data_IF_486226044428
#
_entry.id   IF_486226044428
#
_cell.length_a   1.000
_cell.length_b   1.000
_cell.length_c   1.000
_cell.angle_alpha   90.00
_cell.angle_beta   90.00
_cell.angle_gamma   90.00
#
_symmetry.space_group_name_H-M   'P 1'
#
loop_
_entity.id
_entity.type
_entity.pdbx_description
1 polymer ?
#
# COMPACT_ATOMS: atom_id res chain seq x y z
N UNK A 1 13.81 2.03 19.87
CA UNK A 1 14.77 2.84 18.81
C UNK A 1 14.93 1.67 17.93
N UNK A 2 13.94 1.88 16.58
CA UNK A 2 14.38 1.34 15.34
C UNK A 2 13.12 2.02 14.43
N UNK A 3 13.48 3.47 14.47
CA UNK A 3 12.59 4.51 13.43
C UNK A 3 13.34 5.13 13.02
N UNK A 4 13.62 4.88 11.81
CA UNK A 4 14.10 5.02 10.92
C UNK A 4 15.04 3.85 9.51
N UNK A 5 13.37 3.52 8.71
CA UNK A 5 14.00 3.25 7.97
C UNK A 5 12.67 4.67 6.72
N UNK A 6 13.67 5.82 6.71
CA UNK A 6 13.94 6.68 5.87
C UNK A 6 13.80 6.29 4.41
N UNK A 7 12.58 6.48 3.62
CA UNK A 7 11.79 6.46 2.34
C UNK A 7 13.46 6.19 1.55
N UNK A 8 13.86 4.94 1.05
CA UNK A 8 14.22 5.21 -0.07
C UNK A 8 13.90 5.03 -1.33
N UNK A 9 13.78 6.19 -1.57
CA UNK A 9 12.94 6.48 -3.07
C UNK A 9 12.83 5.44 -3.89
N UNK A 10 12.27 4.79 -3.86
CA UNK A 10 11.98 3.58 -4.29
C UNK A 10 12.01 4.38 -6.05
N UNK A 11 13.19 4.07 -6.80
CA UNK A 11 13.46 5.08 -8.22
C UNK A 11 13.01 4.49 -9.35
N UNK A 12 12.16 4.29 -10.00
CA UNK A 12 11.23 3.79 -10.91
C UNK A 12 11.63 3.08 -11.95
N UNK A 13 11.41 2.04 -11.97
CA UNK A 13 12.39 1.10 -13.24
C UNK A 13 11.93 0.53 -14.50
N UNK A 14 12.57 0.96 -15.61
CA UNK A 14 12.22 1.15 -16.81
C UNK A 14 12.45 0.16 -17.34
N UNK A 15 12.15 -0.45 -18.39
CA UNK A 15 13.13 -2.05 -19.30
C UNK A 15 12.68 -0.98 -20.57
N UNK A 16 14.05 -0.80 -21.18
CA UNK A 16 13.99 -0.99 -22.69
C UNK A 16 14.24 -2.48 -23.52
N UNK A 17 13.25 -2.49 -23.79
CA UNK A 17 13.33 -3.64 -25.32
C UNK A 17 13.60 -3.39 -26.47
N UNK A 18 14.96 -3.72 -26.90
CA UNK A 18 15.01 -2.91 -28.80
C UNK A 18 16.30 -4.15 -28.78
N UNK A 19 16.43 -4.22 -30.13
CA UNK A 19 17.63 -5.01 -31.14
C UNK A 19 18.39 -3.56 -31.87
N UNK A 20 17.54 -2.09 -31.69
CA UNK A 20 18.69 -1.06 -32.15
C UNK A 20 19.42 -0.67 -30.77
N UNK A 21 20.84 -0.42 -30.91
CA UNK A 21 21.53 -0.16 -29.65
C UNK A 21 21.21 1.87 -29.18
N UNK A 22 21.00 2.31 -30.24
CA UNK A 22 20.87 3.70 -30.44
C UNK A 22 19.86 4.16 -30.01
N UNK A 23 18.60 3.57 -30.38
CA UNK A 23 17.25 3.36 -29.79
C UNK A 23 17.78 3.79 -28.14
N UNK A 24 17.91 3.03 -27.54
CA UNK A 24 18.31 2.88 -25.90
C UNK A 24 18.95 4.01 -25.48
N UNK A 25 20.22 4.13 -26.15
CA UNK A 25 21.16 5.59 -25.70
C UNK A 25 20.32 6.63 -26.13
N UNK A 26 19.45 6.71 -26.99
CA UNK A 26 19.02 7.96 -27.06
C UNK A 26 18.34 8.24 -26.20
N UNK A 27 16.67 7.49 -25.49
CA UNK A 27 15.97 7.42 -24.38
C UNK A 27 16.66 7.68 -23.05
N UNK A 28 17.74 6.62 -22.98
CA UNK A 28 18.56 7.02 -21.77
C UNK A 28 19.06 8.50 -21.23
N UNK A 29 19.77 8.82 -22.96
CA UNK A 29 20.28 10.51 -22.81
C UNK A 29 19.34 11.29 -22.58
N UNK A 30 18.17 11.46 -23.10
CA UNK A 30 17.42 12.35 -22.83
C UNK A 30 16.55 12.30 -21.56
N UNK A 31 16.40 11.16 -20.73
CA UNK A 31 16.02 11.18 -19.42
C UNK A 31 16.69 11.88 -18.46
N UNK A 32 18.46 11.50 -18.60
CA UNK A 32 19.36 12.26 -17.73
C UNK A 32 19.13 14.14 -17.64
N UNK A 33 18.39 14.62 -18.81
CA UNK A 33 17.88 15.85 -18.65
C UNK A 33 16.43 16.00 -18.01
N UNK A 34 15.95 15.28 -17.12
CA UNK A 34 14.71 14.53 -16.73
C UNK A 34 15.47 15.11 -15.23
N UNK A 35 14.26 16.36 -13.93
CA UNK A 35 14.61 15.79 -13.13
C UNK A 35 14.57 14.69 -12.02
N UNK A 36 13.90 13.51 -12.52
CA UNK A 36 13.79 12.12 -12.15
C UNK A 36 14.42 11.35 -12.75
N UNK A 37 15.15 10.41 -12.78
CA UNK A 37 15.87 9.40 -13.63
C UNK A 37 15.67 8.23 -13.12
N UNK A 38 15.06 7.14 -14.21
CA UNK A 38 14.93 6.11 -13.54
C UNK A 38 15.70 4.63 -13.81
N UNK A 39 15.75 3.85 -12.77
CA UNK A 39 17.04 2.66 -12.78
C UNK A 39 16.32 1.91 -14.44
N UNK A 40 17.28 1.89 -15.24
CA UNK A 40 17.07 1.45 -16.65
C UNK A 40 17.52 -0.28 -16.42
N UNK A 41 16.93 -1.04 -17.32
CA UNK A 41 17.30 -2.31 -17.91
C UNK A 41 17.12 -2.32 -19.20
N UNK A 42 18.40 -2.71 -20.24
CA UNK A 42 17.80 -2.71 -21.38
C UNK A 42 18.42 -4.27 -21.61
N UNK A 43 17.41 -4.76 -22.91
CA UNK A 43 16.96 -6.02 -23.24
C UNK A 43 17.00 -6.12 -24.68
N UNK A 44 17.41 -7.17 -25.12
CA UNK A 44 17.24 -7.67 -27.29
C UNK A 44 16.13 -7.99 -26.66
N UNK A 45 15.51 -8.38 -28.05
CA UNK A 45 14.11 -8.81 -28.22
C UNK A 45 14.14 -10.41 -28.07
N UNK A 46 15.27 -11.24 -28.47
CA UNK A 46 15.83 -12.54 -28.18
C UNK A 46 15.90 -12.83 -26.61
N UNK A 47 16.35 -12.12 -25.72
CA UNK A 47 16.25 -12.30 -24.04
C UNK A 47 14.86 -12.35 -23.29
N UNK A 48 13.90 -11.57 -24.12
CA UNK A 48 12.78 -11.30 -23.50
C UNK A 48 12.08 -12.70 -22.70
N UNK A 49 12.15 -13.63 -22.91
CA UNK A 49 11.34 -14.40 -22.14
C UNK A 49 12.12 -14.85 -20.83
N UNK A 50 13.06 -14.41 -20.52
CA UNK A 50 13.95 -13.93 -19.60
C UNK A 50 13.57 -13.64 -18.54
N UNK A 51 12.52 -12.68 -18.79
CA UNK A 51 12.05 -11.13 -17.69
C UNK A 51 11.28 -12.04 -16.45
N UNK A 52 11.87 -11.14 -15.16
CA UNK A 52 11.04 -11.03 -14.21
C UNK A 52 10.06 -10.18 -14.50
N UNK A 53 8.61 -10.32 -14.33
CA UNK A 53 7.36 -9.56 -14.37
C UNK A 53 7.67 -8.32 -12.93
N UNK A 54 8.06 -8.47 -11.46
CA UNK A 54 8.44 -7.46 -10.72
C UNK A 54 9.65 -6.76 -10.55
N UNK A 55 10.46 -6.55 -11.90
CA UNK A 55 11.61 -5.85 -11.64
C UNK A 55 11.78 -4.85 -12.91
N UNK A 56 10.30 -4.07 -13.48
CA UNK A 56 9.86 -2.87 -13.65
C UNK A 56 8.72 -2.60 -13.70
N UNK A 57 9.11 -0.99 -13.72
CA UNK A 57 7.65 -0.07 -13.53
C UNK A 57 6.88 0.03 -14.83
N UNK A 58 7.52 0.04 -15.78
CA UNK A 58 7.28 0.51 -17.06
C UNK A 58 8.24 -0.21 -18.35
N UNK A 59 7.52 -0.65 -19.32
CA UNK A 59 7.94 -1.52 -20.75
C UNK A 59 8.48 -0.17 -21.60
N UNK A 60 9.42 -0.02 -22.24
CA UNK A 60 9.45 0.68 -23.84
C UNK A 60 10.22 -0.33 -24.40
N UNK A 61 9.30 -0.53 -25.51
CA UNK A 61 9.49 -1.61 -26.30
C UNK A 61 9.98 -0.42 -27.86
N UNK A 62 11.25 -0.64 -28.49
CA UNK A 62 11.72 -0.45 -29.90
C UNK A 62 11.61 -1.01 -30.82
N UNK A 63 12.55 -0.92 -31.82
CA UNK A 63 12.96 -1.79 -32.97
C UNK A 63 13.68 -2.70 -32.32
N UNK A 64 12.53 -4.06 -32.91
CA UNK A 64 12.59 -5.66 -32.53
C UNK A 64 12.06 -6.37 -34.10
N UNK A 65 12.84 -7.31 -34.13
CA UNK A 65 12.99 -8.53 -35.29
C UNK A 65 11.08 -8.49 -35.48
N UNK A 66 10.66 -8.66 -36.76
CA UNK A 66 9.25 -8.82 -36.44
C UNK A 66 8.99 -10.40 -36.16
N UNK A 67 9.76 -11.27 -35.94
CA UNK A 67 9.31 -12.21 -35.98
C UNK A 67 8.88 -12.29 -34.52
N UNK A 68 10.01 -11.66 -33.74
CA UNK A 68 9.63 -11.57 -31.92
C UNK A 68 9.24 -10.73 -31.64
N UNK A 69 8.27 -9.45 -32.25
CA UNK A 69 7.87 -8.92 -31.36
C UNK A 69 6.42 -9.16 -30.91
N UNK A 70 5.83 -9.89 -31.65
CA UNK A 70 4.55 -10.29 -30.82
C UNK A 70 4.49 -11.02 -29.62
N UNK A 71 5.76 -12.06 -29.73
CA UNK A 71 6.45 -12.77 -28.90
C UNK A 71 6.43 -11.68 -27.32
N UNK A 72 7.22 -10.97 -27.53
CA UNK A 72 7.74 -9.78 -26.68
C UNK A 72 6.70 -8.68 -25.82
N UNK A 73 5.70 -8.93 -26.56
CA UNK A 73 4.25 -7.86 -26.37
C UNK A 73 3.53 -8.56 -25.78
N UNK A 74 3.29 -9.89 -26.26
CA UNK A 74 2.87 -10.86 -25.05
C UNK A 74 2.90 -11.12 -23.64
N UNK A 75 5.03 -11.55 -23.46
CA UNK A 75 5.63 -11.90 -22.21
C UNK A 75 5.03 -10.16 -21.43
N UNK A 76 5.27 -9.11 -22.33
CA UNK A 76 5.20 -7.94 -21.33
C UNK A 76 3.81 -7.89 -20.87
N UNK A 77 2.70 -7.89 -21.73
CA UNK A 77 1.58 -7.53 -20.86
C UNK A 77 0.80 -8.80 -19.89
N UNK A 78 1.76 -9.61 -19.94
CA UNK A 78 1.07 -11.03 -19.02
C UNK A 78 1.41 -10.09 -17.67
N UNK A 79 2.94 -9.06 -17.47
CA UNK A 79 3.41 -8.55 -16.51
C UNK A 79 2.26 -7.35 -15.75
N UNK A 80 0.83 -7.42 -16.84
CA UNK A 80 0.15 -6.40 -16.27
C UNK A 80 1.11 -4.77 -15.86
N UNK A 81 2.08 -4.74 -16.22
CA UNK A 81 2.74 -3.03 -16.14
C UNK A 81 2.45 -2.54 -17.36
N UNK A 82 2.27 -1.25 -17.07
CA UNK A 82 2.06 0.07 -18.71
C UNK A 82 3.38 -0.69 -19.36
N UNK A 83 2.83 -0.69 -20.65
CA UNK A 83 4.19 -0.86 -21.93
C UNK A 83 3.82 0.01 -23.28
N UNK A 84 4.68 1.13 -23.57
CA UNK A 84 4.94 1.81 -24.52
C UNK A 84 5.48 0.98 -25.78
N UNK A 85 4.95 0.83 -27.25
CA UNK A 85 5.91 0.82 -27.94
C UNK A 85 5.84 1.52 -29.17
N UNK A 86 7.20 2.07 -29.17
CA UNK A 86 7.63 3.01 -30.54
C UNK A 86 7.49 2.43 -32.11
N UNK A 87 5.99 2.59 -32.64
CA UNK A 87 6.04 2.51 -34.21
C UNK A 87 6.73 2.97 -35.07
N UNK A 88 7.79 2.26 -36.00
CA UNK A 88 8.46 3.24 -37.08
C UNK A 88 7.56 3.76 -37.83
N UNK A 89 6.33 2.90 -38.59
CA UNK A 89 5.74 3.06 -39.62
C UNK A 89 3.70 2.87 -38.65
N UNK A 90 3.33 3.33 -39.69
CA UNK A 90 1.82 3.44 -39.01
C UNK A 90 0.91 1.87 -39.84
N UNK A 91 1.41 1.11 -39.97
CA UNK A 91 1.09 -0.23 -40.17
C UNK A 91 1.31 -1.40 -38.95
N UNK A 92 2.53 -0.65 -38.45
CA UNK A 92 2.53 -1.59 -37.41
C UNK A 92 2.08 -0.96 -36.02
N UNK A 93 2.10 0.37 -36.14
CA UNK A 93 1.18 0.57 -34.77
C UNK A 93 -0.83 0.41 -35.27
N UNK A 94 -1.20 0.27 -36.32
CA UNK A 94 -2.44 -0.40 -36.11
C UNK A 94 -2.62 -1.50 -35.61
N UNK A 95 -1.27 -2.32 -36.35
CA UNK A 95 -1.87 -3.74 -36.14
C UNK A 95 -1.46 -4.24 -34.81
N UNK A 96 -0.71 -3.32 -34.12
CA UNK A 96 -0.15 -3.61 -32.51
C UNK A 96 -1.28 -3.07 -31.80
N UNK A 97 -2.41 -2.13 -31.83
CA UNK A 97 -3.65 -1.71 -31.44
C UNK A 97 -4.67 -2.28 -31.58
N UNK A 98 -4.89 -3.10 -32.47
CA UNK A 98 -5.50 -4.57 -32.65
C UNK A 98 -5.65 -5.80 -31.90
N UNK A 99 -4.28 -5.54 -31.66
CA UNK A 99 -3.73 -6.94 -31.10
C UNK A 99 -3.74 -6.99 -29.76
N UNK A 100 -3.22 -5.96 -29.42
CA UNK A 100 -2.50 -5.32 -27.70
C UNK A 100 -3.29 -4.57 -27.34
N UNK A 101 -4.32 -4.62 -26.42
CA UNK A 101 -4.66 -3.95 -25.80
C UNK A 101 -4.75 -2.92 -24.91
N UNK A 102 -3.56 -3.64 -24.15
CA UNK A 102 -2.50 -2.59 -23.15
C UNK A 102 -1.33 -2.20 -23.29
N UNK A 103 -1.09 -2.02 -24.43
CA UNK A 103 0.31 -1.46 -24.89
C UNK A 103 -0.17 -0.21 -25.63
N UNK A 104 0.56 0.69 -25.07
CA UNK A 104 0.38 1.91 -25.84
C UNK A 104 1.36 2.13 -27.21
N UNK A 105 0.32 2.57 -27.94
CA UNK A 105 1.62 2.97 -29.40
C UNK A 105 2.06 3.92 -29.23
N UNK A 106 2.97 4.88 -29.39
CA UNK A 106 3.92 6.08 -30.11
C UNK A 106 4.41 6.09 -31.56
N UNK A 107 3.66 6.63 -31.87
CA UNK A 107 4.24 6.31 -33.81
C UNK A 107 5.85 7.36 -33.86
N UNK A 108 6.56 7.26 -34.38
CA UNK A 108 8.01 7.52 -34.79
C UNK A 108 7.27 9.01 -35.33
N UNK A 109 7.54 10.12 -34.66
CA UNK A 109 7.33 11.39 -35.56
C UNK A 109 8.54 12.68 -35.37
N UNK A 110 8.43 13.00 -35.63
CA UNK A 110 9.92 14.57 -35.09
C UNK A 110 9.68 14.84 -34.09
N UNK A 111 10.04 14.90 -32.94
CA UNK A 111 10.24 15.06 -31.40
C UNK A 111 9.40 13.97 -30.84
N UNK A 112 9.87 12.71 -31.35
CA UNK A 112 9.23 11.18 -30.64
C UNK A 112 9.52 11.24 -29.35
N UNK A 113 10.46 11.85 -28.63
CA UNK A 113 11.77 11.51 -28.21
C UNK A 113 11.39 12.29 -26.49
N UNK A 114 10.19 13.31 -27.28
CA UNK A 114 9.62 14.25 -25.98
C UNK A 114 8.42 13.53 -25.47
N UNK A 115 8.03 13.71 -26.56
CA UNK A 115 6.43 12.62 -26.46
C UNK A 115 6.81 11.56 -25.68
N UNK A 116 7.51 11.04 -25.75
CA UNK A 116 7.84 9.49 -24.86
C UNK A 116 8.30 9.75 -23.27
N UNK A 117 9.07 11.26 -22.86
CA UNK A 117 9.24 11.57 -21.94
C UNK A 117 8.31 12.09 -20.76
N UNK A 118 7.62 12.57 -21.63
CA UNK A 118 5.96 13.00 -21.37
C UNK A 118 5.13 12.04 -20.49
N UNK A 119 4.90 10.85 -21.61
CA UNK A 119 4.03 9.78 -21.58
C UNK A 119 4.83 9.20 -20.35
N UNK A 120 5.89 8.63 -20.44
CA UNK A 120 6.54 7.98 -19.74
C UNK A 120 6.45 8.46 -18.21
N UNK A 121 6.91 9.64 -18.21
CA UNK A 121 7.16 10.37 -17.19
C UNK A 121 5.63 10.68 -16.37
N UNK A 122 4.78 10.62 -16.92
CA UNK A 122 2.86 10.42 -16.67
C UNK A 122 2.47 8.96 -16.12
N UNK A 123 3.07 7.93 -17.16
CA UNK A 123 2.54 6.64 -16.68
C UNK A 123 3.32 6.05 -15.17
N UNK A 124 4.70 6.47 -15.19
CA UNK A 124 5.49 6.63 -13.99
C UNK A 124 5.09 6.94 -12.49
N UNK A 125 4.58 8.44 -12.55
CA UNK A 125 3.52 8.90 -11.75
C UNK A 125 2.55 8.58 -11.33
N UNK A 126 1.58 7.90 -12.27
CA UNK A 126 0.44 7.57 -12.32
C UNK A 126 0.64 6.41 -11.58
N UNK A 127 1.23 5.06 -11.70
CA UNK A 127 1.67 4.08 -10.99
C UNK A 127 2.46 4.27 -10.07
N UNK A 128 3.22 5.16 -9.21
CA UNK A 128 3.38 5.61 -8.04
C UNK A 128 2.70 5.99 -7.15
N UNK A 129 1.78 6.88 -7.72
CA UNK A 129 0.11 7.46 -7.28
C UNK A 129 -0.94 6.02 -7.02
N UNK A 130 -1.10 5.35 -7.38
CA UNK A 130 -2.11 4.05 -7.41
C UNK A 130 -1.24 3.13 -6.14
N UNK A 131 -0.16 3.05 -6.20
CA UNK A 131 0.54 1.86 -5.45
C UNK A 131 0.13 2.44 -4.17
N UNK A 132 0.75 3.87 -3.97
CA UNK A 132 0.71 4.61 -2.55
C UNK A 132 -1.03 4.73 -1.99
N UNK A 133 -1.63 4.45 -3.24
CA UNK A 133 -3.15 4.50 -3.19
C UNK A 133 -3.72 3.39 -2.55
N UNK A 134 -3.23 2.41 -2.85
CA UNK A 134 -3.23 0.68 -2.11
C UNK A 134 -2.55 0.66 -1.13
N UNK A 135 -1.67 0.77 -0.89
CA UNK A 135 -1.18 0.97 0.16
C UNK A 135 -1.75 1.65 1.63
N UNK A 136 -2.36 3.10 1.22
CA UNK A 136 -2.91 3.60 2.10
C UNK A 136 -4.69 3.38 2.37
N UNK A 137 -5.25 2.65 1.34
CA UNK A 137 -6.66 2.08 1.43
C UNK A 137 -5.87 0.66 2.50
N UNK A 138 -5.13 -0.43 2.19
CA UNK A 138 -5.18 -1.12 3.23
C UNK A 138 -4.46 -0.82 4.37
N UNK A 139 -4.24 0.26 4.80
CA UNK A 139 -3.74 0.89 5.91
C UNK A 139 -4.57 1.30 6.53
N UNK A 140 -5.71 2.32 6.14
CA UNK A 140 -7.13 2.44 6.50
C UNK A 140 -7.84 1.23 7.13
N UNK A 141 -8.13 0.29 5.79
CA UNK A 141 -8.83 -0.87 6.26
C UNK A 141 -8.43 -1.39 7.69
N UNK A 142 -7.59 -1.67 8.07
CA UNK A 142 -6.55 -2.34 9.40
C UNK A 142 -7.01 -1.50 10.51
N UNK A 143 -6.85 -0.41 10.08
CA UNK A 143 -7.01 1.48 11.03
C UNK A 143 -9.01 1.21 11.49
N UNK A 144 -10.11 1.35 10.28
CA UNK A 144 -11.10 0.77 10.40
C UNK A 144 -11.80 -0.35 11.46
N UNK A 145 -11.14 -1.58 10.96
CA UNK A 145 -11.21 -2.43 11.88
C UNK A 145 -10.53 -2.68 13.34
N UNK A 146 -9.70 -1.73 13.90
CA UNK A 146 -9.19 -1.89 15.00
C UNK A 146 -10.22 -0.83 16.00
N UNK A 147 -10.41 0.13 14.99
CA UNK A 147 -11.72 1.13 15.65
C UNK A 147 -12.96 0.23 15.96
N UNK A 148 -13.34 -0.37 15.26
CA UNK A 148 -14.21 -1.02 15.20
C UNK A 148 -14.29 -1.82 16.36
N UNK A 149 -13.49 -2.55 16.43
CA UNK A 149 -13.07 -3.56 17.83
C UNK A 149 -13.58 -2.29 19.26
N UNK A 150 -12.42 -1.19 18.71
CA UNK A 150 -12.71 -0.34 20.21
C UNK A 150 -13.88 0.25 20.47
N UNK A 151 -15.02 0.13 19.30
CA UNK A 151 -15.97 0.97 19.59
C UNK A 151 -16.98 -0.54 20.03
N UNK A 152 -16.89 -1.10 19.75
CA UNK A 152 -18.02 -2.59 20.45
C UNK A 152 -17.25 -2.78 22.05
N UNK A 153 -15.53 -2.49 22.20
CA UNK A 153 -15.55 -2.80 23.85
C UNK A 153 -16.03 -1.57 24.73
N UNK A 154 -15.94 -0.49 24.11
CA UNK A 154 -16.77 0.47 24.96
C UNK A 154 -18.06 0.60 25.15
N UNK A 155 -19.03 0.16 23.81
CA UNK A 155 -20.36 -0.48 24.27
C UNK A 155 -20.94 -1.31 25.33
N UNK A 156 -19.91 -2.41 25.33
CA UNK A 156 -19.59 -3.42 26.17
C UNK A 156 -19.50 -3.24 27.67
N UNK A 157 -18.91 -1.86 27.92
CA UNK A 157 -18.30 -1.30 29.22
C UNK A 157 -19.41 -1.55 30.13
N UNK A 158 -20.86 -1.53 29.76
CA UNK A 158 -22.04 -1.55 31.05
C UNK A 158 -22.06 -2.87 31.42
N UNK A 159 -22.11 -4.08 30.29
CA UNK A 159 -22.46 -5.22 30.01
C UNK A 159 -21.03 -5.94 30.93
N UNK A 160 -19.81 -5.51 30.82
CA UNK A 160 -19.12 -5.89 31.30
C UNK A 160 -18.96 -5.62 33.07
N UNK A 161 -19.27 -4.58 33.42
CA UNK A 161 -19.51 -4.02 34.87
C UNK A 161 -20.32 -4.63 35.55
N UNK A 162 -21.26 -4.44 35.03
CA UNK A 162 -22.64 -5.21 35.26
C UNK A 162 -21.86 -6.80 35.84
N UNK A 163 -22.03 -7.55 35.44
CA UNK A 163 -21.11 -8.85 35.64
C UNK A 163 -20.07 -9.05 36.47
N UNK A 164 -18.78 -8.33 36.71
CA UNK A 164 -17.74 -7.54 36.78
C UNK A 164 -18.70 -7.55 38.30
N UNK A 165 -19.41 -6.67 38.94
CA UNK A 165 -19.92 -6.41 40.54
C UNK A 165 -20.95 -7.69 39.87
N UNK A 166 -21.54 -8.31 39.93
CA UNK A 166 -22.06 -9.51 40.39
C UNK A 166 -20.75 -10.46 41.18
N UNK A 167 -19.79 -10.70 39.83
CA UNK A 167 -18.84 -12.33 40.71
C UNK A 167 -17.92 -11.32 41.51
N UNK A 168 -17.67 -10.03 42.31
CA UNK A 168 -16.80 -9.42 43.44
C UNK A 168 -17.60 -9.46 44.16
N UNK A 169 -18.95 -9.21 44.23
CA UNK A 169 -19.81 -9.12 45.12
C UNK A 169 -20.48 -10.45 45.86
N UNK A 170 -20.63 -11.47 45.06
CA UNK A 170 -20.65 -13.08 45.38
C UNK A 170 -19.85 -13.27 45.80
N UNK A 171 -18.66 -12.91 45.49
CA UNK A 171 -16.91 -13.63 45.97
C UNK A 171 -16.80 -13.19 47.26
N UNK A 172 -17.28 -11.91 47.29
CA UNK A 172 -17.55 -10.99 48.92
C UNK A 172 -18.18 -11.66 49.61
N UNK A 173 -19.40 -11.98 49.64
CA UNK A 173 -20.31 -12.49 50.27
C UNK A 173 -20.01 -13.96 50.68
N UNK A 174 -19.27 -15.23 49.78
CA UNK A 174 -18.63 -16.09 50.65
C UNK A 174 -17.68 -16.31 50.86
N UNK A 175 -16.92 -15.61 50.88
CA UNK A 175 -15.85 -15.01 51.61
C UNK A 175 -16.00 -14.38 53.39
N UNK A 176 -16.92 -13.75 53.31
CA UNK A 176 -17.62 -13.14 54.76
C UNK A 176 -18.43 -14.57 55.80
N UNK A 177 -18.75 -15.66 54.62
CA UNK A 177 -19.22 -16.40 55.47
C UNK A 177 -18.28 -17.84 56.01
N UNK A 178 -18.33 -17.59 57.32
CA UNK A 178 -17.42 -18.28 58.09
C UNK A 178 -17.76 -19.95 58.31
N UNK A 179 -17.37 -20.75 57.74
CA UNK A 179 -17.36 -21.94 57.69
C UNK A 179 -18.06 -22.98 56.77
N UNK A 180 -18.28 -21.98 55.72
CA UNK A 180 -18.35 -22.69 54.82
C UNK A 180 -17.98 -23.23 53.39
N UNK A 181 -16.75 -22.56 53.34
CA UNK A 181 -15.76 -22.85 52.68
C UNK A 181 -14.17 -23.60 53.11
N UNK A 182 -13.92 -24.50 52.35
CA UNK A 182 -12.33 -25.42 52.62
C UNK A 182 -11.83 -24.29 52.67
N UNK A 183 -10.20 -24.48 53.34
CA UNK A 183 -9.01 -23.07 53.25
C UNK A 183 -8.54 -23.43 51.44
N UNK A 184 -8.73 -24.25 50.82
CA UNK A 184 -8.65 -24.39 49.57
C UNK A 184 -9.33 -23.34 48.85
N UNK A 185 -11.15 -23.53 49.27
CA UNK A 185 -12.16 -23.22 48.63
C UNK A 185 -12.08 -21.75 48.67
N UNK A 186 -12.11 -21.02 49.70
CA UNK A 186 -11.40 -19.77 49.92
C UNK A 186 -10.08 -19.24 49.01
N UNK A 187 -8.75 -20.04 49.55
CA UNK A 187 -8.39 -19.40 48.22
C UNK A 187 -8.34 -19.35 46.76
N UNK A 188 -9.46 -20.29 46.07
CA UNK A 188 -9.58 -19.95 45.16
C UNK A 188 -11.02 -18.93 44.80
N UNK A 189 -11.62 -18.46 45.98
CA UNK A 189 -12.69 -17.34 45.51
C UNK A 189 -11.92 -16.20 46.02
N UNK A 190 -10.81 -15.94 46.52
CA UNK A 190 -9.97 -14.96 46.43
C UNK A 190 -8.95 -14.61 45.89
N UNK A 191 -8.81 -15.58 44.84
CA UNK A 191 -7.87 -15.78 43.20
C UNK A 191 -8.87 -14.89 42.46
N UNK A 192 -10.55 -15.53 42.12
CA UNK A 192 -11.58 -14.83 41.33
C UNK A 192 -11.67 -13.18 41.65
N UNK A 193 -11.98 -13.23 43.23
CA UNK A 193 -12.73 -11.82 43.71
C UNK A 193 -11.37 -10.75 43.26
N UNK A 194 -10.07 -11.31 43.43
CA UNK A 194 -8.89 -10.44 42.52
C UNK A 194 -8.48 -10.28 41.01
N UNK A 195 -8.78 -11.11 40.13
CA UNK A 195 -9.03 -11.50 39.08
C UNK A 195 -9.92 -10.25 38.48
N UNK A 196 -11.21 -10.32 39.36
CA UNK A 196 -12.53 -9.46 38.62
C UNK A 196 -11.89 -7.89 39.38
N UNK A 197 -11.17 -7.80 40.08
CA UNK A 197 -10.83 -6.04 40.16
C UNK A 197 -9.78 -5.75 38.99
N UNK A 198 -8.60 -6.65 39.01
CA UNK A 198 -7.92 -6.42 37.97
C UNK A 198 -8.17 -6.00 36.41
N UNK A 199 -9.35 -7.13 36.22
CA UNK A 199 -10.74 -6.60 34.44
C UNK A 199 -10.94 -5.41 35.18
N UNK A 200 -11.64 -4.92 36.14
CA UNK A 200 -11.99 -3.73 36.07
C UNK A 200 -11.11 -2.70 36.09
N UNK A 201 -10.06 -2.61 36.21
CA UNK A 201 -8.65 -1.54 36.10
C UNK A 201 -8.37 -1.47 34.73
N UNK A 202 -8.31 -2.55 33.88
CA UNK A 202 -8.63 -2.81 32.62
C UNK A 202 -9.32 -1.95 31.78
N UNK A 203 -10.75 -2.19 32.15
CA UNK A 203 -11.89 -1.47 31.50
C UNK A 203 -11.65 -0.36 31.53
N UNK A 204 -11.00 0.28 32.76
CA UNK A 204 -11.02 1.61 33.58
C UNK A 204 -10.26 2.20 32.74
N UNK A 205 -9.06 1.75 32.13
CA UNK A 205 -7.92 2.26 31.14
C UNK A 205 -8.28 2.41 29.99
N UNK A 206 -9.16 1.69 29.17
CA UNK A 206 -9.66 1.86 28.33
C UNK A 206 -10.58 2.89 28.11
N UNK A 207 -11.45 2.98 29.27
CA UNK A 207 -12.12 4.42 28.77
C UNK A 207 -11.73 5.60 29.43
N UNK A 208 -10.14 5.87 30.15
CA UNK A 208 -9.43 6.89 29.63
C UNK A 208 -9.10 6.95 28.67
N UNK A 209 -8.24 6.26 28.02
CA UNK A 209 -8.04 5.99 26.55
C UNK A 209 -8.64 6.74 25.89
N UNK A 210 -9.75 6.17 25.50
CA UNK A 210 -11.53 6.85 24.85
C UNK A 210 -11.40 8.12 25.20
N UNK A 211 -11.24 8.62 26.09
CA UNK A 211 -11.27 10.23 26.13
C UNK A 211 -10.11 10.86 25.68
N UNK A 212 -9.17 10.50 26.11
CA UNK A 212 -7.70 10.82 25.43
C UNK A 212 -7.87 10.93 23.89
N UNK A 213 -8.22 9.93 23.28
CA UNK A 213 -8.56 10.30 21.98
C UNK A 213 -9.48 10.94 21.06
N UNK A 214 -10.53 11.17 22.04
CA UNK A 214 -11.73 12.38 21.66
C UNK A 214 -11.15 13.56 21.95
N UNK A 215 -10.19 13.93 22.63
CA UNK A 215 -9.33 15.29 22.76
C UNK A 215 -8.70 15.37 21.62
N UNK A 216 -7.71 14.50 21.48
CA UNK A 216 -6.79 14.54 20.37
C UNK A 216 -7.51 14.47 19.23
N UNK A 217 -8.46 13.85 18.71
CA UNK A 217 -9.19 14.79 17.33
C UNK A 217 -9.89 15.72 17.23
N UNK A 218 -9.97 16.22 18.37
CA UNK A 218 -10.91 17.68 18.40
C UNK A 218 -9.95 18.88 18.25
N UNK A 219 -8.38 18.20 18.46
CA UNK A 219 -7.05 19.42 18.50
C UNK A 219 -6.47 19.27 17.09
N UNK A 220 -7.18 17.96 16.60
CA UNK A 220 -6.27 18.01 14.81
C UNK A 220 -6.84 18.44 13.37
N UNK A 221 -8.49 18.54 13.78
CA UNK A 221 -8.98 19.63 13.15
C UNK A 221 -9.29 20.99 12.77
N UNK A 222 -7.95 21.99 13.42
CA UNK A 222 -8.23 23.16 13.47
C UNK A 222 -7.09 23.80 12.42
N UNK A 223 -6.27 22.51 11.83
CA UNK A 223 -5.01 23.07 11.34
C UNK A 223 -5.43 22.70 9.76
N UNK A 224 -6.26 21.63 9.31
CA UNK A 224 -6.40 21.19 7.74
C UNK A 224 -7.50 22.98 7.36
N UNK A 225 -8.52 23.62 7.74
CA UNK A 225 -9.22 24.64 7.48
C UNK A 225 -8.80 25.84 7.46
N UNK A 226 -7.34 26.50 7.95
CA UNK A 226 -6.27 27.09 8.22
C UNK A 226 -5.30 27.47 6.65
N UNK A 227 -5.14 26.30 5.85
CA UNK A 227 -4.81 26.43 4.77
C UNK A 227 -5.65 26.52 3.68
N UNK A 228 -6.96 26.30 3.16
CA UNK A 228 -7.74 26.36 2.49
C UNK A 228 -8.39 27.85 2.91
N UNK A 229 -7.76 28.55 3.18
CA UNK A 229 -8.42 30.45 3.07
C UNK A 229 -7.39 31.57 2.46
N UNK A 230 -6.58 30.69 2.19
CA UNK A 230 -5.40 31.73 1.69
C UNK A 230 -4.68 31.40 0.27
N UNK A 231 -5.52 31.10 -0.83
CA UNK A 231 -5.28 30.97 -1.44
C UNK A 231 -6.58 31.58 -2.86
#
# INVERSE_FOLDING_TARGET
MSSETQGVANMPSVLIVSDDGDFARTITSRWQAERRVPVFTLMSGELCPGINPGCFELGVVGEVRPGLLPSVLTILEASKKPIIFLARDRQAAYTIRETHSRTRVLEQHEGWGDALMLIAGEVLRASQALERAQEAESRAARSETQATLGRYMLEMRHNFNDALTCVLGNSELLLAQPGVLSKAGRDQIETIRNMSVRMNEILQRFSSLETELRFADTRAEPKTRAAAVSR
#
